data_IF_913902281262
#
_entry.id   IF_913902281262
#
_cell.length_a   1.000
_cell.length_b   1.000
_cell.length_c   1.000
_cell.angle_alpha   90.00
_cell.angle_beta   90.00
_cell.angle_gamma   90.00
#
_symmetry.space_group_name_H-M   'P 1'
#
loop_
_entity.id
_entity.type
_entity.pdbx_description
1 polymer ?
#
# COMPACT_ATOMS: atom_id res chain seq x y z
N UNK A 1 5.81 -66.51 -15.17
CA UNK A 1 5.24 -65.53 -16.89
C UNK A 1 4.11 -65.63 -15.90
N UNK A 2 3.91 -63.77 -15.43
CA UNK A 2 2.53 -63.19 -15.26
C UNK A 2 3.20 -62.23 -15.49
N UNK A 3 2.53 -61.21 -16.37
CA UNK A 3 3.11 -59.83 -16.99
C UNK A 3 1.85 -59.23 -16.21
N UNK A 4 2.31 -57.89 -15.20
CA UNK A 4 1.16 -56.76 -14.72
C UNK A 4 1.62 -55.88 -15.56
N UNK A 5 0.09 -55.28 -15.54
CA UNK A 5 0.24 -54.28 -16.61
C UNK A 5 0.69 -53.07 -16.40
N UNK A 6 1.97 -52.45 -17.23
CA UNK A 6 1.36 -50.93 -17.36
C UNK A 6 0.39 -49.92 -17.99
N UNK A 7 0.24 -49.49 -17.65
CA UNK A 7 -0.70 -48.02 -17.83
C UNK A 7 -0.66 -46.91 -16.80
N UNK A 8 0.94 -46.14 -17.17
CA UNK A 8 1.16 -45.30 -17.27
C UNK A 8 0.57 -44.17 -18.25
N UNK A 9 -0.49 -43.35 -17.48
CA UNK A 9 -1.35 -42.27 -18.12
C UNK A 9 -0.22 -41.24 -17.93
N UNK A 10 0.31 -41.11 -19.24
CA UNK A 10 1.03 -40.06 -19.29
C UNK A 10 0.77 -38.93 -20.54
N UNK A 11 -0.26 -38.03 -19.95
CA UNK A 11 -0.90 -36.91 -20.21
C UNK A 11 0.18 -35.40 -20.01
N UNK A 12 1.47 -35.63 -20.29
CA UNK A 12 2.33 -34.39 -20.75
C UNK A 12 2.10 -33.67 -22.09
N UNK A 13 1.03 -32.99 -21.65
CA UNK A 13 1.40 -30.81 -21.97
C UNK A 13 2.62 -30.76 -22.75
N UNK A 14 1.95 -30.60 -23.73
CA UNK A 14 2.70 -29.64 -24.93
C UNK A 14 2.95 -28.48 -24.12
N UNK A 15 4.68 -28.05 -24.26
CA UNK A 15 4.65 -26.42 -24.00
C UNK A 15 6.04 -26.59 -25.02
N UNK A 16 6.33 -26.08 -25.93
CA UNK A 16 6.80 -25.93 -26.90
C UNK A 16 7.47 -24.33 -26.41
N UNK A 17 8.40 -24.03 -26.71
CA UNK A 17 8.91 -22.95 -26.35
C UNK A 17 8.73 -21.78 -27.35
N UNK A 18 8.21 -21.23 -26.67
CA UNK A 18 8.47 -19.39 -27.21
C UNK A 18 9.70 -18.56 -26.90
N UNK A 19 11.01 -18.95 -27.32
CA UNK A 19 11.55 -17.71 -27.11
C UNK A 19 11.60 -16.58 -27.50
N UNK A 20 11.05 -15.75 -27.15
CA UNK A 20 11.43 -14.38 -28.24
C UNK A 20 12.39 -13.53 -27.67
N UNK A 21 13.40 -13.51 -28.89
CA UNK A 21 14.95 -12.71 -28.92
C UNK A 21 14.16 -11.30 -27.97
N UNK A 22 15.34 -11.05 -26.64
CA UNK A 22 15.49 -9.56 -26.11
C UNK A 22 15.75 -8.52 -27.16
N UNK A 23 14.68 -7.77 -27.48
CA UNK A 23 15.68 -6.73 -28.65
C UNK A 23 16.16 -5.69 -27.84
N UNK A 24 17.26 -5.63 -28.06
CA UNK A 24 17.62 -4.59 -27.33
C UNK A 24 17.20 -2.50 -27.11
N UNK A 25 16.53 -2.21 -26.48
CA UNK A 25 16.87 -0.91 -26.83
C UNK A 25 17.65 0.05 -25.87
N UNK A 26 18.37 0.58 -26.90
CA UNK A 26 19.67 1.60 -26.42
C UNK A 26 19.10 2.82 -25.48
N UNK A 27 19.91 2.99 -24.46
CA UNK A 27 19.88 3.55 -23.16
C UNK A 27 20.28 5.19 -24.10
N UNK A 28 19.09 6.25 -23.78
CA UNK A 28 19.68 7.52 -23.93
C UNK A 28 19.61 7.99 -22.92
N UNK A 29 20.82 8.79 -22.81
CA UNK A 29 21.63 9.95 -21.79
C UNK A 29 21.07 11.13 -22.19
N UNK A 30 20.50 11.46 -21.28
CA UNK A 30 20.20 13.03 -21.27
C UNK A 30 20.34 13.50 -19.87
N UNK A 31 21.53 14.09 -19.54
CA UNK A 31 22.21 14.91 -18.44
C UNK A 31 21.62 15.99 -18.45
N UNK A 32 20.77 17.03 -17.96
CA UNK A 32 21.01 18.08 -17.76
C UNK A 32 20.46 18.84 -15.87
N UNK A 33 21.17 19.18 -15.46
CA UNK A 33 21.21 19.61 -13.88
C UNK A 33 20.22 21.14 -13.73
N UNK A 34 20.26 21.72 -13.14
CA UNK A 34 18.69 22.55 -12.17
C UNK A 34 18.65 23.75 -12.78
N UNK A 35 17.49 24.23 -13.27
CA UNK A 35 16.85 25.53 -13.43
C UNK A 35 15.89 25.92 -12.35
N UNK A 36 16.78 27.02 -11.30
CA UNK A 36 16.14 27.99 -10.52
C UNK A 36 15.29 28.62 -11.51
N UNK A 37 14.17 29.46 -10.80
CA UNK A 37 13.54 30.52 -11.17
C UNK A 37 11.69 30.67 -10.53
N UNK A 38 11.74 31.26 -9.49
CA UNK A 38 10.92 32.66 -9.13
C UNK A 38 9.38 32.55 -8.63
N UNK A 39 9.23 32.47 -7.40
CA UNK A 39 8.03 32.87 -6.57
C UNK A 39 7.08 33.62 -7.93
N UNK A 40 5.78 34.07 -7.56
CA UNK A 40 4.73 34.35 -8.32
C UNK A 40 3.80 34.12 -7.33
N UNK A 41 3.23 34.75 -6.60
CA UNK A 41 2.11 35.82 -6.00
C UNK A 41 1.56 36.77 -6.63
N UNK A 42 -0.04 36.18 -6.44
CA UNK A 42 -0.96 37.60 -6.63
C UNK A 42 -1.88 37.14 -5.12
N UNK A 43 -1.94 38.58 -5.08
CA UNK A 43 -2.72 38.93 -3.64
C UNK A 43 -4.09 39.70 -4.83
N UNK A 44 -5.05 39.60 -3.93
CA UNK A 44 -6.25 40.82 -4.40
C UNK A 44 -7.41 40.26 -4.56
N UNK A 45 -8.36 39.78 -3.93
CA UNK A 45 -9.70 41.01 -3.60
C UNK A 45 -10.28 40.96 -4.47
N UNK A 46 -12.08 40.48 -4.75
CA UNK A 46 -12.94 40.88 -5.12
C UNK A 46 -14.41 40.51 -4.44
N UNK A 47 -15.17 40.44 -3.30
CA UNK A 47 -17.01 40.21 -3.48
C UNK A 47 -16.90 41.75 -2.48
N UNK A 48 -18.26 42.71 -2.92
CA UNK A 48 -19.36 41.88 -2.89
C UNK A 48 -20.10 42.14 -4.05
N UNK A 49 -21.60 41.60 -4.19
CA UNK A 49 -22.46 41.91 -4.53
C UNK A 49 -23.83 41.81 -3.85
N UNK A 50 -24.44 42.11 -2.80
CA UNK A 50 -25.52 42.80 -2.74
C UNK A 50 -26.14 43.08 -3.85
N UNK A 51 -27.26 42.33 -3.83
CA UNK A 51 -28.84 43.02 -4.53
C UNK A 51 -29.80 42.54 -3.65
N UNK A 52 -30.53 44.20 -3.52
CA UNK A 52 -31.37 44.26 -2.89
C UNK A 52 -32.85 43.67 -3.21
N UNK A 53 -34.29 43.47 -2.91
CA UNK A 53 -35.23 42.95 -2.25
C UNK A 53 -36.14 44.39 -2.89
N UNK A 54 -37.22 44.80 -3.61
CA UNK A 54 -37.92 44.91 -2.96
C UNK A 54 -39.75 44.36 -3.83
N UNK A 55 -40.61 43.97 -3.62
CA UNK A 55 -41.85 44.19 -3.90
C UNK A 55 -42.67 43.08 -3.04
N UNK A 56 -43.35 43.81 -2.22
CA UNK A 56 -44.40 43.49 -1.56
C UNK A 56 -45.62 43.36 -2.30
N UNK A 57 -46.33 42.41 -1.77
CA UNK A 57 -48.24 42.87 -2.01
C UNK A 57 -48.99 41.40 -1.12
N UNK A 58 -48.93 41.21 -0.18
CA UNK A 58 -49.54 41.58 0.99
C UNK A 58 -51.19 41.19 0.24
N UNK A 59 -52.44 40.53 1.87
CA UNK A 59 -53.59 39.94 1.40
C UNK A 59 -53.79 38.40 1.83
N UNK A 60 -54.13 37.86 2.58
CA UNK A 60 -55.63 38.40 3.50
C UNK A 60 -55.39 37.25 4.52
N UNK A 61 -56.06 37.62 5.66
CA UNK A 61 -55.87 36.89 7.12
C UNK A 61 -56.87 35.29 7.01
N UNK A 62 -56.02 34.57 7.82
CA UNK A 62 -57.23 33.61 8.69
C UNK A 62 -56.04 33.07 9.49
N UNK A 63 -56.90 32.98 11.37
CA UNK A 63 -56.07 32.13 12.14
C UNK A 63 -57.28 32.27 12.82
N UNK A 64 -57.51 31.51 13.81
CA UNK A 64 -56.28 30.22 14.25
C UNK A 64 -56.49 28.62 14.47
N UNK A 65 -55.72 27.90 14.58
CA UNK A 65 -55.68 26.58 15.27
C UNK A 65 -54.24 26.62 16.13
N UNK A 66 -54.10 26.44 17.02
CA UNK A 66 -52.99 25.85 18.34
C UNK A 66 -52.41 24.66 17.85
N UNK A 67 -51.75 24.14 16.94
CA UNK A 67 -50.96 22.96 17.06
C UNK A 67 -49.55 23.56 17.69
N UNK A 68 -49.83 23.65 19.15
CA UNK A 68 -48.27 23.40 20.09
C UNK A 68 -46.98 22.75 19.15
N UNK A 69 -46.45 23.50 18.04
CA UNK A 69 -45.37 22.94 17.69
C UNK A 69 -44.45 23.89 18.21
N UNK A 70 -43.77 22.25 19.37
CA UNK A 70 -42.21 22.87 20.06
C UNK A 70 -41.39 22.96 18.87
N UNK A 71 -40.32 24.17 18.92
CA UNK A 71 -39.49 24.49 18.12
C UNK A 71 -38.59 23.82 17.53
N UNK A 72 -38.57 23.00 16.64
CA UNK A 72 -37.62 22.06 16.05
C UNK A 72 -36.42 22.68 15.82
N UNK A 73 -35.80 22.83 17.41
CA UNK A 73 -34.31 23.15 17.24
C UNK A 73 -33.47 22.30 16.04
N UNK A 74 -33.04 22.57 14.94
CA UNK A 74 -32.43 22.57 13.98
C UNK A 74 -31.44 22.76 14.37
N UNK A 75 -30.71 21.80 15.13
CA UNK A 75 -29.41 21.36 15.89
C UNK A 75 -28.58 20.84 14.61
N UNK A 76 -27.86 21.46 14.17
CA UNK A 76 -26.69 21.74 13.08
C UNK A 76 -25.44 21.57 14.00
N UNK A 77 -25.73 20.27 14.15
CA UNK A 77 -24.22 20.00 15.51
C UNK A 77 -23.36 19.10 14.25
N UNK A 78 -22.77 19.72 13.36
CA UNK A 78 -21.85 19.12 12.38
C UNK A 78 -21.22 17.66 12.89
N UNK A 79 -21.49 16.50 13.26
CA UNK A 79 -21.29 15.32 13.78
C UNK A 79 -19.89 15.55 13.38
N UNK A 80 -18.71 15.20 13.93
CA UNK A 80 -17.47 14.78 13.98
C UNK A 80 -17.43 13.24 13.74
N UNK A 81 -17.42 12.81 12.57
CA UNK A 81 -17.71 11.41 11.99
C UNK A 81 -16.07 10.79 12.40
N UNK A 82 -16.06 9.90 13.91
CA UNK A 82 -14.67 9.11 14.07
C UNK A 82 -14.58 7.58 13.07
N UNK A 83 -13.02 7.88 12.51
CA UNK A 83 -12.89 7.00 11.17
C UNK A 83 -12.11 6.02 11.80
N UNK A 84 -12.30 4.50 11.84
CA UNK A 84 -11.95 3.35 12.33
C UNK A 84 -11.13 2.80 11.23
N UNK A 85 -9.94 2.68 11.25
CA UNK A 85 -9.03 2.06 9.97
C UNK A 85 -8.14 1.19 10.93
N UNK A 86 -7.86 -0.15 10.17
CA UNK A 86 -7.27 -1.24 10.51
C UNK A 86 -6.75 -2.20 9.83
N UNK A 87 -5.13 -1.25 10.10
CA UNK A 87 -3.88 -2.08 9.02
C UNK A 87 -3.74 -3.02 9.96
N UNK A 88 -3.35 -4.40 9.21
CA UNK A 88 -2.82 -5.51 9.55
C UNK A 88 -1.18 -5.13 8.55
N UNK A 89 -0.20 -5.85 9.17
CA UNK A 89 0.34 -6.05 8.63
C UNK A 89 1.50 -7.67 8.94
N UNK A 90 1.96 -8.08 8.09
CA UNK A 90 2.31 -9.50 7.62
C UNK A 90 3.78 -9.82 6.93
N UNK A 91 4.51 -9.90 8.35
CA UNK A 91 6.64 -9.84 7.77
C UNK A 91 6.02 -11.73 7.83
N UNK A 92 7.64 -11.99 6.33
CA UNK A 92 8.54 -13.23 6.77
C UNK A 92 9.87 -13.20 6.96
N UNK A 93 10.29 -14.03 7.75
CA UNK A 93 11.96 -13.67 7.51
C UNK A 93 12.51 -13.57 6.41
N UNK A 94 12.40 -13.91 5.09
CA UNK A 94 12.90 -13.64 3.91
C UNK A 94 13.02 -12.12 3.80
N UNK A 95 11.64 -11.40 4.50
CA UNK A 95 11.78 -10.20 4.14
C UNK A 95 10.91 -9.34 3.13
N UNK A 96 9.65 -10.41 3.10
CA UNK A 96 8.77 -9.78 2.18
C UNK A 96 7.64 -9.49 3.36
N UNK A 97 6.97 -8.48 3.25
CA UNK A 97 5.99 -7.90 3.97
C UNK A 97 5.18 -7.43 3.24
N UNK A 98 3.80 -7.70 3.56
CA UNK A 98 2.50 -7.60 3.04
C UNK A 98 1.61 -6.59 4.09
N UNK A 99 1.01 -5.78 3.24
CA UNK A 99 -0.07 -5.04 4.35
C UNK A 99 -1.68 -4.87 3.70
N UNK A 100 -2.52 -4.87 4.47
CA UNK A 100 -3.89 -4.79 4.38
C UNK A 100 -4.43 -3.47 5.03
N UNK A 101 -5.43 -3.03 4.78
CA UNK A 101 -6.12 -1.99 5.46
C UNK A 101 -7.43 -1.97 5.31
N UNK A 102 -8.16 -1.99 6.27
CA UNK A 102 -9.33 -2.05 6.05
C UNK A 102 -10.07 -0.82 6.97
N UNK A 103 -11.32 -0.05 6.42
CA UNK A 103 -11.96 1.19 7.04
C UNK A 103 -13.79 0.14 7.64
N UNK A 104 -13.30 -0.02 8.87
CA UNK A 104 -14.42 -0.39 9.59
C UNK A 104 -14.99 -2.13 8.47
N UNK A 105 -15.64 -2.54 8.55
CA UNK A 105 -15.94 -3.69 7.39
C UNK A 105 -15.35 -4.02 5.89
N UNK A 106 -14.91 -2.68 5.57
CA UNK A 106 -14.78 -2.77 4.21
C UNK A 106 -12.71 -2.77 3.87
N UNK A 107 -12.72 -3.24 3.42
CA UNK A 107 -11.32 -3.69 2.32
C UNK A 107 -10.79 -2.16 1.79
N UNK A 108 -9.39 -1.66 1.73
CA UNK A 108 -9.14 -0.18 0.89
C UNK A 108 -8.21 -0.96 0.08
N UNK A 109 -7.53 -1.92 1.25
CA UNK A 109 -6.45 -2.64 -0.05
C UNK A 109 -5.86 -4.01 0.75
N UNK A 110 -5.44 -4.62 -0.03
CA UNK A 110 -5.16 -6.12 0.21
C UNK A 110 -3.38 -6.15 -0.53
N UNK A 111 -2.30 -7.13 -0.02
CA UNK A 111 -1.51 -7.93 -0.70
C UNK A 111 -0.41 -6.79 -0.88
N UNK A 112 -0.59 -5.72 -0.39
CA UNK A 112 0.49 -4.74 -0.78
C UNK A 112 1.56 -4.91 -0.10
N UNK A 113 2.99 -5.29 -1.16
CA UNK A 113 3.94 -5.59 -0.95
C UNK A 113 4.58 -3.96 0.04
N UNK A 114 5.38 -4.14 0.71
CA UNK A 114 5.66 -3.45 1.40
C UNK A 114 7.46 -3.96 2.16
N UNK A 115 8.73 -2.83 1.90
CA UNK A 115 9.76 -3.10 2.06
C UNK A 115 10.14 -3.24 3.76
N UNK A 116 10.79 -3.70 4.51
CA UNK A 116 10.79 -3.64 6.22
C UNK A 116 10.97 -2.37 6.41
N UNK A 117 11.80 -2.03 5.85
CA UNK A 117 12.71 -0.69 5.94
C UNK A 117 11.94 0.48 6.01
N UNK A 118 10.62 0.54 5.26
CA UNK A 118 9.35 1.45 5.48
C UNK A 118 8.21 0.93 6.64
N UNK A 119 8.53 -0.19 7.04
CA UNK A 119 7.39 -0.68 8.28
C UNK A 119 8.33 -0.39 9.50
N UNK A 120 9.43 0.18 9.43
CA UNK A 120 10.04 0.99 10.92
C UNK A 120 10.15 2.30 10.80
N UNK A 121 10.30 2.80 9.46
CA UNK A 121 9.74 4.25 9.27
C UNK A 121 8.25 4.73 9.85
N UNK A 122 7.42 3.70 8.93
CA UNK A 122 5.98 4.19 9.74
C UNK A 122 5.63 4.34 11.12
N UNK A 123 6.48 2.80 12.01
CA UNK A 123 6.51 2.49 13.18
C UNK A 123 6.87 3.97 13.93
N UNK A 124 7.78 4.27 13.64
CA UNK A 124 8.06 5.51 14.14
C UNK A 124 7.45 6.94 13.91
N UNK A 125 7.08 7.07 13.43
CA UNK A 125 5.92 8.09 12.35
C UNK A 125 5.01 7.63 13.27
N UNK A 126 4.22 6.62 13.90
CA UNK A 126 3.06 6.17 13.88
C UNK A 126 3.49 6.46 16.34
N UNK A 127 3.51 5.51 16.92
CA UNK A 127 3.94 5.34 17.85
C UNK A 127 5.63 4.92 18.60
N UNK A 128 6.51 5.39 19.26
CA UNK A 128 7.68 4.49 19.43
C UNK A 128 7.36 3.45 20.35
N UNK A 129 6.52 3.16 21.29
CA UNK A 129 6.02 2.06 21.38
C UNK A 129 5.65 0.90 20.37
N UNK A 130 5.42 1.42 18.97
CA UNK A 130 5.42 0.28 18.33
C UNK A 130 6.64 0.00 17.50
N UNK A 131 7.54 0.95 17.05
CA UNK A 131 8.46 0.90 16.78
C UNK A 131 9.76 -0.10 16.95
N UNK A 132 10.06 0.35 18.54
CA UNK A 132 10.91 -0.67 18.94
C UNK A 132 10.63 -2.61 18.88
N UNK A 133 9.61 -2.86 18.99
CA UNK A 133 9.27 -4.68 18.93
C UNK A 133 9.46 -4.53 17.55
N UNK A 134 9.22 -3.57 16.82
CA UNK A 134 8.90 -4.21 15.09
C UNK A 134 10.02 -4.34 14.24
N UNK A 135 11.35 -3.01 15.17
CA UNK A 135 12.98 -3.30 14.61
C UNK A 135 13.67 -4.60 15.31
N UNK A 136 13.20 -4.70 16.32
CA UNK A 136 13.66 -5.70 17.02
C UNK A 136 13.33 -7.63 16.31
N UNK A 137 11.82 -7.55 15.62
CA UNK A 137 11.55 -8.66 15.06
C UNK A 137 12.07 -8.71 13.26
N UNK A 138 12.30 -7.12 12.70
CA UNK A 138 13.02 -7.30 11.52
C UNK A 138 14.51 -7.08 11.58
N UNK A 139 15.22 -7.08 12.78
CA UNK A 139 16.43 -7.49 12.96
C UNK A 139 16.74 -9.13 13.12
N UNK A 140 15.76 -9.67 14.10
CA UNK A 140 15.89 -11.51 14.07
C UNK A 140 15.91 -11.84 12.83
N UNK A 141 14.66 -11.37 11.80
CA UNK A 141 14.51 -11.86 10.37
C UNK A 141 15.95 -11.81 9.55
N UNK A 142 16.78 -10.76 9.72
CA UNK A 142 17.84 -10.80 8.85
C UNK A 142 18.77 -11.33 9.42
N UNK A 143 18.78 -11.39 10.85
CA UNK A 143 19.81 -12.29 11.03
C UNK A 143 20.05 -13.98 10.91
N UNK A 144 18.57 -14.34 11.05
CA UNK A 144 18.06 -16.00 10.53
C UNK A 144 18.41 -16.04 8.91
N UNK A 145 18.36 -14.93 7.67
CA UNK A 145 18.34 -14.47 6.74
C UNK A 145 20.22 -14.42 6.47
N UNK A 146 20.85 -14.38 6.89
CA UNK A 146 21.98 -14.15 7.02
C UNK A 146 22.67 -15.23 7.40
N UNK A 147 22.28 -16.00 8.40
CA UNK A 147 22.80 -17.32 8.76
C UNK A 147 22.38 -18.46 7.83
N UNK A 148 21.59 -18.11 7.21
CA UNK A 148 21.32 -19.54 6.13
C UNK A 148 21.86 -18.99 4.96
N UNK A 149 22.06 -17.88 4.91
CA UNK A 149 23.41 -17.31 3.11
C UNK A 149 24.28 -18.04 3.52
N UNK A 150 25.21 -17.68 4.77
CA UNK A 150 26.80 -18.14 5.15
C UNK A 150 26.37 -19.62 5.26
N UNK A 151 25.61 -20.46 5.90
CA UNK A 151 25.48 -22.00 6.01
C UNK A 151 25.36 -22.06 4.06
N UNK A 152 24.70 -21.88 3.26
CA UNK A 152 24.26 -22.29 1.61
C UNK A 152 25.70 -21.82 0.89
N UNK A 153 26.56 -20.60 1.24
CA UNK A 153 27.83 -20.55 0.81
C UNK A 153 28.76 -21.49 0.81
N UNK A 154 28.66 -21.32 2.40
CA UNK A 154 29.90 -22.93 3.01
C UNK A 154 29.81 -24.01 2.65
N UNK A 155 28.53 -24.58 2.00
CA UNK A 155 28.33 -25.66 0.91
C UNK A 155 28.56 -25.64 -0.11
N UNK A 156 28.25 -24.22 -1.06
CA UNK A 156 28.89 -24.45 -2.38
C UNK A 156 30.52 -24.25 -2.57
N UNK A 157 31.11 -23.62 -1.46
CA UNK A 157 32.65 -23.50 -1.01
C UNK A 157 33.00 -24.96 -1.07
N UNK A 158 32.68 -26.06 -0.58
CA UNK A 158 32.41 -27.38 -0.26
C UNK A 158 32.68 -27.98 -1.92
N UNK A 159 31.37 -28.26 -2.38
CA UNK A 159 30.93 -28.33 -3.82
C UNK A 159 32.25 -28.19 -4.96
N UNK A 160 32.26 -26.58 -5.08
CA UNK A 160 33.45 -26.19 -5.61
C UNK A 160 34.88 -27.11 -5.70
N UNK A 161 35.34 -26.72 -4.43
CA UNK A 161 36.18 -27.61 -4.29
C UNK A 161 36.91 -29.25 -4.78
N UNK A 162 35.43 -29.57 -4.71
CA UNK A 162 35.07 -31.03 -4.90
C UNK A 162 35.32 -31.20 -6.31
N UNK A 163 34.89 -30.32 -7.16
CA UNK A 163 34.33 -30.05 -8.70
C UNK A 163 35.72 -30.10 -9.07
N UNK A 164 36.94 -29.05 -8.26
CA UNK A 164 38.31 -28.77 -8.66
C UNK A 164 39.22 -29.61 -8.46
N UNK A 165 38.77 -30.63 -7.64
CA UNK A 165 39.51 -31.54 -7.30
C UNK A 165 39.32 -33.05 -8.22
N UNK A 166 38.47 -32.85 -8.91
CA UNK A 166 37.82 -33.88 -9.91
C UNK A 166 38.48 -33.41 -11.79
N UNK A 167 38.64 -32.27 -11.66
CA UNK A 167 39.23 -31.67 -12.70
C UNK A 167 40.78 -31.92 -12.82
N UNK A 168 41.37 -31.85 -12.18
CA UNK A 168 42.81 -31.82 -11.76
C UNK A 168 43.83 -33.14 -11.74
#
# INVERSE_FOLDING_TARGET
MTVDALTRTDAASEEAATEAPVDSTPQAEATETPAESKAETPETTDAPKSDEAPASDDQVAESPKPKRGRPKVATTAKKTRTVELTLTVTGTADGEWQAELKNGAKWVAKGLEIPAAAVSRAAKELHADLSGPIDEVINAARELQAAKVAQLEAELEKAKLALAELDA
#
